data_IF_164653905523
#
_entry.id   IF_164653905523
#
_cell.length_a   1.000
_cell.length_b   1.000
_cell.length_c   1.000
_cell.angle_alpha   90.00
_cell.angle_beta   90.00
_cell.angle_gamma   90.00
#
_symmetry.space_group_name_H-M   'P 1'
#
loop_
_entity.id
_entity.type
_entity.pdbx_description
1 polymer ?
#
# COMPACT_ATOMS: atom_id res chain seq x y z
N UNK A 1 -5.52 3.37 -16.52
CA UNK A 1 -4.41 3.49 -15.52
C UNK A 1 -3.69 2.11 -15.44
N UNK A 2 -2.56 2.32 -14.56
CA UNK A 2 -2.31 0.95 -14.23
C UNK A 2 -2.72 -0.17 -13.53
N UNK A 3 -2.94 -1.35 -13.59
CA UNK A 3 -3.62 -2.24 -12.62
C UNK A 3 -2.79 -2.68 -11.34
N UNK A 4 -2.58 -2.84 -10.65
CA UNK A 4 -2.36 -2.76 -9.59
C UNK A 4 -1.18 -3.63 -8.96
N UNK A 5 -1.19 -4.53 -9.79
CA UNK A 5 0.23 -6.01 -10.15
C UNK A 5 1.12 -4.73 -11.05
N UNK A 6 1.06 -3.85 -11.48
CA UNK A 6 1.92 -3.29 -12.57
C UNK A 6 2.88 -1.71 -11.70
N UNK A 7 1.96 -1.59 -10.72
CA UNK A 7 2.70 -0.86 -9.55
C UNK A 7 4.34 -1.04 -9.36
N UNK A 8 5.18 -0.56 -10.08
CA UNK A 8 6.78 -0.92 -9.74
C UNK A 8 6.91 0.05 -7.73
N UNK A 9 7.28 -1.03 -7.26
CA UNK A 9 7.65 -0.77 -5.63
C UNK A 9 8.64 -0.01 -4.98
N UNK A 10 9.55 0.18 -5.99
CA UNK A 10 10.77 0.93 -6.26
C UNK A 10 10.07 2.66 -6.17
N UNK A 11 9.00 2.67 -7.28
CA UNK A 11 8.63 3.95 -7.28
C UNK A 11 8.07 4.75 -6.09
N UNK A 12 8.07 4.07 -4.72
CA UNK A 12 6.47 4.41 -3.89
C UNK A 12 8.18 4.64 -2.38
N UNK A 13 9.24 4.07 -2.30
CA UNK A 13 9.92 3.89 -1.22
C UNK A 13 11.51 5.00 -1.76
N UNK A 14 11.67 5.64 -0.63
CA UNK A 14 12.71 6.34 -0.17
C UNK A 14 13.54 5.69 0.71
N UNK A 15 13.60 4.93 1.21
CA UNK A 15 14.35 4.04 2.01
C UNK A 15 14.18 2.72 1.41
N UNK A 16 14.82 1.55 2.16
CA UNK A 16 14.83 0.15 2.21
C UNK A 16 13.92 -0.51 2.76
N UNK A 17 13.93 0.32 4.36
CA UNK A 17 12.27 -0.53 4.96
C UNK A 17 10.60 0.35 4.33
N UNK A 18 11.16 1.47 3.87
CA UNK A 18 9.80 1.68 3.01
C UNK A 18 9.63 0.74 2.30
N UNK A 19 10.68 0.13 0.77
CA UNK A 19 10.53 -0.62 -0.38
C UNK A 19 10.34 -2.05 0.59
N UNK A 20 10.98 -2.56 1.41
CA UNK A 20 10.37 -4.10 2.39
C UNK A 20 8.51 -3.56 2.39
N UNK A 21 7.85 -2.51 3.38
CA UNK A 21 6.65 -1.96 3.65
C UNK A 21 6.21 -2.24 2.99
N UNK A 22 6.35 -1.34 1.67
CA UNK A 22 5.39 -1.57 0.42
C UNK A 22 5.47 -2.45 -0.56
N UNK A 23 5.96 -2.98 -0.64
CA UNK A 23 6.15 -4.55 -1.21
C UNK A 23 4.64 -5.37 -0.36
N UNK A 24 5.06 -5.72 0.75
CA UNK A 24 4.32 -6.23 2.16
C UNK A 24 2.33 -5.96 1.85
N UNK A 25 2.53 -4.56 1.44
CA UNK A 25 1.21 -4.02 1.31
C UNK A 25 0.38 -4.02 -0.17
N UNK A 26 1.64 -4.14 -1.12
CA UNK A 26 0.97 -4.63 -2.33
C UNK A 26 0.73 -5.91 -2.72
N UNK A 27 1.91 -6.94 -2.12
CA UNK A 27 1.52 -8.08 -1.86
C UNK A 27 0.11 -8.80 -1.17
N UNK A 28 -0.24 -7.97 -0.04
CA UNK A 28 -1.74 -8.27 0.77
C UNK A 28 -2.64 -7.76 -0.22
N UNK A 29 -2.64 -7.01 -0.25
CA UNK A 29 -3.19 -5.88 -1.33
C UNK A 29 -4.05 -7.12 -2.80
N UNK A 30 -3.05 -7.54 -3.30
CA UNK A 30 -3.01 -8.75 -4.26
C UNK A 30 -3.84 -9.68 -3.95
N UNK A 31 -3.48 -10.34 -2.64
CA UNK A 31 -4.33 -11.88 -2.20
C UNK A 31 -5.44 -11.76 -1.62
N UNK A 32 -5.90 -10.31 -1.88
CA UNK A 32 -7.33 -10.42 -1.58
C UNK A 32 -8.19 -10.27 -2.85
N UNK A 33 -9.78 -10.28 -2.94
CA UNK A 33 -10.56 -10.39 -3.94
C UNK A 33 -10.81 -8.79 -3.83
N UNK A 34 -10.24 -8.35 -5.69
CA UNK A 34 -10.44 -6.81 -5.59
C UNK A 34 -11.22 -5.68 -5.00
N UNK A 35 -13.24 -6.33 -4.91
CA UNK A 35 -13.75 -5.61 -3.90
C UNK A 35 -13.42 -5.65 -2.52
N UNK A 36 -13.11 -6.73 -1.98
CA UNK A 36 -12.09 -6.39 -0.72
C UNK A 36 -10.79 -5.90 -0.29
N UNK A 37 -10.13 -5.79 -1.30
CA UNK A 37 -8.89 -4.55 -1.54
C UNK A 37 -9.16 -3.59 -1.53
N UNK A 38 -10.16 -2.84 -2.45
CA UNK A 38 -10.58 -1.47 -3.17
C UNK A 38 -11.59 -0.90 -0.98
N UNK A 39 -12.09 -2.43 -0.69
CA UNK A 39 -12.63 -1.39 0.91
C UNK A 39 -11.39 -0.85 1.39
N UNK A 40 -10.72 -2.08 1.85
CA UNK A 40 -9.49 -1.57 2.72
C UNK A 40 -8.67 -0.64 2.58
N UNK A 41 -8.45 0.14 1.21
CA UNK A 41 -8.07 1.28 0.84
C UNK A 41 -8.74 2.69 1.08
N UNK A 42 -9.78 2.35 0.70
CA UNK A 42 -11.37 3.25 0.55
C UNK A 42 -11.22 3.53 2.11
N UNK A 43 -10.98 2.46 3.27
CA UNK A 43 -11.00 2.72 4.81
C UNK A 43 -10.20 3.91 5.35
N UNK A 44 -8.89 3.82 4.75
CA UNK A 44 -7.84 4.85 5.10
C UNK A 44 -8.41 6.21 4.56
N UNK A 45 -8.46 6.22 3.02
CA UNK A 45 -8.64 7.60 2.16
C UNK A 45 -10.17 7.91 2.18
N UNK A 46 -10.05 9.75 2.89
CA UNK A 46 -11.31 10.12 2.39
C UNK A 46 -10.99 11.16 1.13
N UNK A 47 -11.17 10.83 -0.24
CA UNK A 47 -11.13 11.40 -1.19
C UNK A 47 -11.82 12.30 -1.88
N UNK A 48 -11.46 13.64 -1.56
CA UNK A 48 -12.45 15.05 -2.55
C UNK A 48 -12.06 14.74 -3.92
N UNK A 49 -12.32 13.99 -4.42
CA UNK A 49 -12.47 13.88 -6.03
C UNK A 49 -13.39 15.23 -6.41
N UNK A 50 -12.68 16.01 -7.29
CA UNK A 50 -13.68 16.48 -8.85
C UNK A 50 -13.06 16.02 -9.91
N UNK A 51 -14.03 15.35 -10.65
CA UNK A 51 -14.19 15.24 -11.97
C UNK A 51 -13.38 16.06 -13.11
N UNK A 52 -11.77 16.28 -13.18
CA UNK A 52 -11.54 16.94 -13.91
C UNK A 52 -11.38 15.56 -15.29
N UNK A 53 -11.60 16.19 -16.46
CA UNK A 53 -11.89 15.17 -17.84
C UNK A 53 -10.31 15.87 -18.43
N UNK A 54 -9.52 14.78 -17.44
CA UNK A 54 -7.73 14.74 -18.26
C UNK A 54 -8.16 13.63 -19.46
N UNK A 55 -7.09 13.59 -19.89
CA UNK A 55 -7.30 12.51 -21.59
C UNK A 55 -7.02 10.97 -21.19
N UNK A 56 -7.28 10.55 -19.70
CA UNK A 56 -7.44 9.18 -19.35
C UNK A 56 -8.94 9.27 -19.03
N UNK A 57 -9.40 10.31 -18.53
CA UNK A 57 -10.97 10.82 -17.93
C UNK A 57 -10.73 10.22 -16.54
N UNK A 58 -9.82 9.31 -15.70
CA UNK A 58 -9.89 8.95 -14.59
C UNK A 58 -10.42 9.77 -13.16
N UNK A 59 -11.29 10.40 -12.65
CA UNK A 59 -11.67 11.27 -11.26
C UNK A 59 -10.04 11.06 -10.46
N UNK A 60 -9.53 12.27 -10.69
CA UNK A 60 -8.47 12.85 -9.24
C UNK A 60 -8.99 13.44 -8.10
N UNK A 61 -8.75 12.80 -7.05
CA UNK A 61 -8.67 13.28 -5.88
C UNK A 61 -8.02 14.64 -5.90
N UNK A 62 -8.24 16.05 -5.71
CA UNK A 62 -7.82 17.02 -5.34
C UNK A 62 -7.17 17.11 -3.85
N UNK A 63 -7.58 16.56 -3.21
CA UNK A 63 -7.60 16.60 -1.68
C UNK A 63 -8.32 15.51 -0.95
N UNK A 64 -6.82 15.01 -0.73
CA UNK A 64 -7.27 13.64 0.14
C UNK A 64 -6.83 13.16 1.70
N UNK A 65 -8.02 13.10 2.42
CA UNK A 65 -7.74 13.06 3.62
C UNK A 65 -7.23 11.64 4.25
N UNK A 66 -6.25 11.56 5.36
CA UNK A 66 -5.23 10.23 5.43
C UNK A 66 -5.56 9.84 6.83
N UNK A 67 -6.37 9.01 7.24
CA UNK A 67 -6.43 8.27 8.51
C UNK A 67 -5.49 7.68 8.81
N UNK A 68 -4.19 8.27 9.89
CA UNK A 68 -3.58 7.55 10.16
C UNK A 68 -3.35 6.71 11.29
N UNK A 69 -4.17 6.41 12.45
CA UNK A 69 -4.62 5.41 12.78
C UNK A 69 -4.93 3.62 11.79
N UNK A 70 -5.89 4.18 10.90
CA UNK A 70 -6.36 3.19 9.78
C UNK A 70 -5.03 2.64 9.00
N UNK A 71 -4.28 3.70 8.84
CA UNK A 71 -3.01 3.16 7.60
C UNK A 71 -2.23 2.47 8.85
N UNK A 72 -1.97 3.28 9.88
CA UNK A 72 -1.01 2.22 10.60
C UNK A 72 -1.17 0.88 10.81
N UNK A 73 -2.58 0.82 11.05
CA UNK A 73 -3.21 -0.21 11.37
C UNK A 73 -2.88 -1.45 9.77
N UNK A 74 -3.14 -0.83 8.86
CA UNK A 74 -3.23 -1.53 7.61
C UNK A 74 -1.83 -2.11 7.46
N UNK A 75 -0.72 -0.90 7.68
CA UNK A 75 0.51 -1.22 7.48
C UNK A 75 0.87 -2.74 8.48
N UNK A 76 0.27 -2.41 9.90
CA UNK A 76 0.87 -3.88 10.65
C UNK A 76 0.08 -4.91 10.07
N UNK A 77 -0.98 -4.95 9.99
CA UNK A 77 -1.85 -6.18 8.74
C UNK A 77 -1.18 -6.84 8.01
N UNK A 78 -0.65 -5.71 6.56
CA UNK A 78 0.31 -6.23 5.89
C UNK A 78 1.58 -6.72 5.75
N UNK A 79 2.06 -6.41 7.30
CA UNK A 79 3.18 -6.63 7.98
C UNK A 79 3.41 -8.18 8.02
N UNK A 80 2.27 -8.37 8.59
CA UNK A 80 2.13 -9.32 9.51
C UNK A 80 1.62 -10.33 8.94
N UNK A 81 0.81 -10.16 7.60
CA UNK A 81 0.62 -11.10 6.40
C UNK A 81 1.59 -11.62 5.71
N UNK A 82 2.71 -10.96 5.01
CA UNK A 82 3.92 -10.97 4.96
C UNK A 82 5.00 -11.75 5.62
N UNK A 83 5.14 -11.61 6.60
CA UNK A 83 6.07 -12.64 7.74
C UNK A 83 5.43 -13.99 7.65
N UNK A 84 4.22 -13.93 7.66
CA UNK A 84 3.63 -15.23 7.85
C UNK A 84 3.79 -16.09 6.35
N UNK A 85 3.54 -15.25 4.81
CA UNK A 85 3.74 -15.69 3.93
C UNK A 85 5.16 -15.94 3.83
N UNK A 86 6.45 -15.40 4.16
CA UNK A 86 7.74 -16.02 4.20
C UNK A 86 8.23 -17.18 4.86
N UNK A 87 7.66 -17.29 6.41
CA UNK A 87 8.30 -18.37 7.09
C UNK A 87 7.50 -19.56 6.56
N UNK A 88 6.35 -19.63 5.58
CA UNK A 88 6.64 -20.77 4.56
C UNK A 88 7.24 -21.01 4.04
N UNK A 89 8.26 -20.64 3.63
CA UNK A 89 9.47 -20.72 2.15
C UNK A 89 11.06 -21.13 3.11
N UNK A 90 11.28 -21.01 4.42
CA UNK A 90 12.29 -21.52 5.11
C UNK A 90 13.85 -21.13 4.74
N UNK A 91 13.24 -20.55 3.11
CA UNK A 91 14.87 -19.82 2.38
C UNK A 91 15.26 -18.51 3.39
N UNK A 92 16.96 -18.64 3.56
CA UNK A 92 17.49 -17.84 3.45
C UNK A 92 17.16 -15.86 3.32
N UNK A 93 16.61 -15.75 2.36
CA UNK A 93 15.97 -14.46 1.82
C UNK A 93 14.68 -14.45 3.17
N UNK A 94 13.60 -15.14 2.87
CA UNK A 94 12.99 -15.01 3.60
C UNK A 94 13.10 -14.81 5.27
N UNK A 95 13.89 -15.42 5.66
CA UNK A 95 14.28 -15.13 6.80
C UNK A 95 14.73 -13.56 7.16
N UNK A 96 15.73 -13.03 6.09
CA UNK A 96 16.48 -12.00 6.27
C UNK A 96 14.86 -10.76 6.65
N UNK A 97 14.01 -11.18 5.48
CA UNK A 97 12.78 -10.19 4.84
C UNK A 97 12.14 -10.25 6.87
N UNK A 98 11.82 -11.64 7.14
CA UNK A 98 11.15 -11.59 8.48
C UNK A 98 11.84 -10.90 9.35
N UNK A 99 13.00 -10.68 9.57
CA UNK A 99 13.70 -9.84 10.66
C UNK A 99 13.31 -8.51 10.36
N UNK A 100 13.47 -8.04 9.42
CA UNK A 100 13.13 -6.69 8.32
C UNK A 100 11.95 -6.26 9.44
N UNK A 101 10.87 -7.20 8.84
CA UNK A 101 9.60 -6.87 8.99
C UNK A 101 9.19 -6.79 10.27
N UNK A 102 9.74 -7.48 11.36
CA UNK A 102 9.84 -7.96 12.25
C UNK A 102 9.61 -6.20 13.39
N UNK A 103 10.34 -5.68 12.78
CA UNK A 103 11.21 -4.32 13.64
C UNK A 103 9.81 -3.12 13.09
N UNK A 104 8.82 -3.41 12.14
CA UNK A 104 7.64 -2.61 11.42
C UNK A 104 6.34 -2.54 12.88
N UNK A 105 6.64 -0.95 13.24
CA UNK A 105 5.42 -0.46 13.63
C UNK A 105 4.80 0.12 12.71
N UNK A 106 3.68 0.17 12.44
CA UNK A 106 2.53 0.97 11.75
C UNK A 106 2.54 3.00 11.95
N UNK A 107 2.16 2.56 13.39
CA UNK A 107 2.29 3.87 13.65
C UNK A 107 3.62 5.25 13.61
N UNK A 108 4.84 3.99 14.03
CA UNK A 108 6.17 4.54 13.69
C UNK A 108 6.04 4.87 12.29
N UNK A 109 6.14 3.81 11.18
CA UNK A 109 5.64 4.25 9.83
C UNK A 109 5.08 5.54 9.61
N UNK A 110 4.04 5.93 9.97
CA UNK A 110 3.25 7.11 9.70
C UNK A 110 3.29 8.22 10.06
N UNK A 111 4.41 7.97 11.13
CA UNK A 111 5.23 8.97 11.52
C UNK A 111 6.55 9.84 10.72
N UNK A 112 6.78 8.46 10.06
CA UNK A 112 8.86 9.31 9.28
C UNK A 112 7.68 8.75 7.88
N UNK A 113 7.03 8.23 7.47
CA UNK A 113 7.10 7.68 5.87
C UNK A 113 7.24 9.36 4.77
N UNK A 114 7.65 8.94 4.03
CA UNK A 114 8.15 9.71 3.16
C UNK A 114 7.03 9.91 1.78
N UNK A 115 6.46 11.31 1.38
CA UNK A 115 5.33 11.27 0.87
C UNK A 115 4.77 10.96 -0.94
N UNK A 116 6.58 9.76 -0.97
CA UNK A 116 6.31 8.89 -1.87
C UNK A 116 5.75 7.92 -1.44
N UNK A 117 5.88 7.47 -0.58
CA UNK A 117 4.86 6.04 0.41
C UNK A 117 3.68 6.44 0.15
N UNK A 118 2.77 7.59 0.47
CA UNK A 118 1.74 7.70 0.57
C UNK A 118 1.04 7.58 -0.77
N UNK A 119 1.76 8.18 -2.07
CA UNK A 119 1.57 7.87 -3.84
C UNK A 119 1.01 6.49 -3.82
N UNK A 120 1.51 5.82 -3.63
CA UNK A 120 1.05 4.17 -3.00
C UNK A 120 0.33 3.54 -3.16
N UNK A 121 -0.60 4.36 -1.69
CA UNK A 121 -2.02 4.49 -1.10
C UNK A 121 -2.91 5.10 -1.94
N UNK A 122 -2.46 6.46 -2.43
CA UNK A 122 -3.48 6.68 -3.62
C UNK A 122 -3.63 6.00 -4.84
N UNK A 123 -2.32 5.74 -5.29
CA UNK A 123 -2.56 4.53 -7.02
C UNK A 123 -3.02 3.64 -6.86
N UNK A 124 -2.69 2.27 -5.22
CA UNK A 124 -3.62 1.56 -5.27
C UNK A 124 -5.04 1.43 -5.24
N UNK A 125 -5.55 2.79 -4.87
CA UNK A 125 -7.22 2.68 -4.32
C UNK A 125 -7.41 3.43 -5.92
N UNK A 126 -6.60 3.85 -6.97
CA UNK A 126 -7.18 4.02 -8.21
C UNK A 126 -7.41 3.40 -9.01
N UNK A 127 -6.27 2.72 -8.73
CA UNK A 127 -5.91 1.22 -9.67
C UNK A 127 -7.04 -0.11 -9.10
N UNK A 128 -7.53 -0.24 -7.93
CA UNK A 128 -8.62 -0.73 -7.38
C UNK A 128 -10.15 -0.34 -8.13
N UNK A 129 -10.05 1.47 -8.20
CA UNK A 129 -11.40 1.54 -8.30
C UNK A 129 -12.10 1.93 -9.85
N UNK A 130 -11.02 1.86 -10.99
CA UNK A 130 -11.36 2.67 -11.93
C UNK A 130 -10.70 1.48 -13.19
N UNK A 131 -9.97 0.61 -12.92
CA UNK A 131 -8.99 -0.12 -13.73
C UNK A 131 -10.20 -1.82 -13.65
N UNK A 132 -11.16 -1.14 -14.33
CA UNK A 132 -12.67 -2.23 -14.12
C UNK A 132 -12.49 -3.03 -16.03
#
# INVERSE_FOLDING_TARGET
MKRLAWLSVEDYAATQMELVVVSAMKGYLRRMPEKEAFKKVEAILDPKVIRLAGDDGAPMPIQSNVDGAKLATFIDAAVADSIREQEKREDDLSKAGVTMLGNVDGKSMVEQMSPQFLEFVLDAYRSLKYTQ
#
